data_IF_435552390039
#
_entry.id   IF_435552390039
#
_cell.length_a   1.000
_cell.length_b   1.000
_cell.length_c   1.000
_cell.angle_alpha   90.00
_cell.angle_beta   90.00
_cell.angle_gamma   90.00
#
_symmetry.space_group_name_H-M   'P 1'
#
loop_
_entity.id
_entity.type
_entity.pdbx_description
1 polymer ?
#
# COMPACT_ATOMS: atom_id res chain seq x y z
N UNK A 1 -7.16 -27.25 -1.76
CA UNK A 1 -7.06 -27.21 -3.17
C UNK A 1 -5.24 -27.45 -3.11
N UNK A 2 -5.09 -29.24 -3.46
CA UNK A 2 -3.75 -29.83 -3.52
C UNK A 2 -2.83 -28.72 -5.06
N UNK A 3 -2.62 -27.56 -4.48
CA UNK A 3 -1.65 -27.18 -5.49
C UNK A 3 -0.35 -27.64 -5.82
N UNK A 4 -0.08 -28.28 -6.72
CA UNK A 4 0.50 -28.78 -7.22
C UNK A 4 1.30 -27.56 -8.32
N UNK A 5 2.39 -26.44 -7.51
CA UNK A 5 2.91 -25.78 -8.34
C UNK A 5 3.93 -25.98 -9.42
N UNK A 6 4.77 -25.51 -10.43
CA UNK A 6 5.65 -25.78 -11.22
C UNK A 6 7.02 -26.21 -10.18
N UNK A 7 8.05 -26.79 -10.59
CA UNK A 7 9.39 -26.57 -9.64
C UNK A 7 10.17 -24.85 -10.26
N UNK A 8 9.71 -24.00 -10.97
CA UNK A 8 10.15 -22.74 -11.40
C UNK A 8 9.12 -21.81 -10.23
N UNK A 9 8.02 -22.64 -10.03
CA UNK A 9 7.37 -21.39 -9.55
C UNK A 9 7.76 -21.35 -7.38
N UNK A 10 7.78 -22.67 -7.56
CA UNK A 10 8.22 -22.90 -5.95
C UNK A 10 9.55 -22.66 -5.57
N UNK A 11 10.67 -22.34 -6.91
CA UNK A 11 11.99 -21.74 -6.76
C UNK A 11 11.38 -19.98 -6.51
N UNK A 12 10.44 -19.32 -7.20
CA UNK A 12 10.35 -18.41 -7.42
C UNK A 12 9.54 -18.15 -6.03
N UNK A 13 8.55 -18.37 -5.32
CA UNK A 13 8.20 -18.17 -4.12
C UNK A 13 9.16 -18.44 -3.00
N UNK A 14 10.23 -19.44 -3.09
CA UNK A 14 11.52 -18.70 -2.56
C UNK A 14 12.28 -17.53 -2.49
N UNK A 15 11.87 -16.85 -3.39
CA UNK A 15 12.80 -15.52 -3.67
C UNK A 15 12.72 -14.61 -2.34
N UNK A 16 13.75 -14.15 -1.75
CA UNK A 16 13.67 -12.66 -1.01
C UNK A 16 13.48 -11.69 -1.59
N UNK A 17 12.85 -11.10 -1.93
CA UNK A 17 13.14 -9.03 -2.73
C UNK A 17 14.75 -8.77 -1.97
N UNK A 18 15.52 -8.00 -2.59
CA UNK A 18 16.56 -7.23 -2.18
C UNK A 18 15.67 -5.69 -1.43
N UNK A 19 16.18 -5.35 0.00
CA UNK A 19 15.61 -4.02 0.20
C UNK A 19 16.94 -3.38 0.63
N UNK A 20 16.22 -1.67 0.44
CA UNK A 20 17.00 -1.15 0.90
C UNK A 20 17.96 -0.64 1.88
N UNK A 21 18.94 -0.05 2.38
CA UNK A 21 19.59 -0.51 3.77
C UNK A 21 18.83 0.18 5.27
N UNK A 22 18.27 1.40 4.69
CA UNK A 22 17.27 1.83 5.37
C UNK A 22 15.96 0.67 6.33
N UNK A 23 15.97 0.47 5.30
CA UNK A 23 14.58 -0.92 5.64
C UNK A 23 14.65 -2.04 5.72
N UNK A 24 15.83 -2.67 6.07
CA UNK A 24 16.52 -3.99 5.80
C UNK A 24 16.12 -4.98 7.97
N UNK A 25 16.42 -3.17 8.25
CA UNK A 25 15.80 -3.51 10.13
C UNK A 25 14.49 -3.23 9.96
N UNK A 26 13.75 -3.45 8.77
CA UNK A 26 11.79 -3.33 9.30
C UNK A 26 11.45 -1.55 8.68
N UNK A 27 10.62 -1.40 9.11
CA UNK A 27 9.90 -0.23 8.32
C UNK A 27 10.00 1.18 9.51
N UNK A 28 10.27 0.66 10.63
CA UNK A 28 10.71 2.04 11.28
C UNK A 28 11.98 2.58 10.67
N UNK A 29 11.67 3.81 10.44
CA UNK A 29 12.94 4.20 9.43
C UNK A 29 13.08 5.63 10.03
N UNK A 30 14.08 6.45 10.05
CA UNK A 30 14.51 7.95 10.24
C UNK A 30 14.19 8.88 8.89
N UNK A 31 13.31 9.98 9.19
CA UNK A 31 12.76 10.58 7.82
C UNK A 31 13.47 11.54 7.99
N UNK A 32 13.70 12.37 7.13
CA UNK A 32 14.08 13.78 6.66
C UNK A 32 13.92 14.22 5.62
N UNK A 33 13.61 15.38 6.29
CA UNK A 33 12.43 16.51 4.96
C UNK A 33 13.92 17.54 4.17
N UNK A 34 13.94 17.07 3.08
CA UNK A 34 14.14 17.92 1.90
C UNK A 34 14.09 19.13 1.67
N UNK A 35 14.20 19.83 0.39
CA UNK A 35 13.64 20.75 -0.08
C UNK A 35 12.16 20.58 -0.62
N UNK A 36 11.44 21.69 -0.30
CA UNK A 36 10.03 21.93 -1.20
C UNK A 36 10.20 21.86 -2.47
N UNK A 37 8.89 21.00 -3.06
CA UNK A 37 9.32 21.04 -4.48
C UNK A 37 8.33 21.83 -5.12
N UNK A 38 8.51 22.18 -6.52
CA UNK A 38 7.24 23.11 -7.06
C UNK A 38 6.34 22.64 -8.33
N UNK A 39 5.66 22.40 -8.46
CA UNK A 39 4.84 22.11 -9.67
C UNK A 39 5.83 22.38 -10.76
N UNK A 40 5.81 21.55 -11.73
CA UNK A 40 6.61 21.79 -13.46
C UNK A 40 5.72 22.75 -14.25
N UNK A 41 4.37 23.03 -13.86
CA UNK A 41 4.06 23.64 -14.66
C UNK A 41 2.75 24.54 -13.87
N UNK A 42 1.70 25.32 -14.06
CA UNK A 42 0.89 25.45 -13.81
C UNK A 42 0.48 25.80 -12.53
N UNK A 43 1.64 26.67 -11.37
CA UNK A 43 2.19 26.37 -10.24
C UNK A 43 0.64 27.35 -9.57
N UNK A 44 0.21 28.67 -9.98
CA UNK A 44 -0.77 29.35 -9.32
C UNK A 44 -2.28 28.16 -8.90
N UNK A 45 -2.52 27.88 -10.35
CA UNK A 45 -3.25 26.57 -10.20
C UNK A 45 -3.63 25.78 -9.09
N UNK A 46 -2.65 25.05 -9.26
CA UNK A 46 -2.31 23.57 -8.73
C UNK A 46 -2.13 24.58 -7.09
N UNK A 47 -1.35 25.44 -6.90
CA UNK A 47 -1.52 25.71 -5.28
C UNK A 47 -2.54 26.46 -5.06
N UNK A 48 -3.62 26.95 -6.05
CA UNK A 48 -5.08 27.43 -5.23
C UNK A 48 -5.72 26.66 -5.19
N UNK A 49 -5.66 24.97 -5.57
CA UNK A 49 -6.39 23.60 -5.56
C UNK A 49 -5.88 22.81 -4.83
N UNK A 50 -5.09 22.90 -4.43
CA UNK A 50 -4.44 22.07 -3.55
C UNK A 50 -3.77 22.59 -2.00
N UNK A 51 -4.62 23.67 -1.69
CA UNK A 51 -3.92 24.61 -0.52
C UNK A 51 -2.61 23.74 0.46
N UNK A 52 -3.41 22.49 0.66
CA UNK A 52 -2.79 21.88 1.90
C UNK A 52 -2.09 20.74 1.66
N UNK A 53 -1.52 20.46 0.34
CA UNK A 53 -0.80 19.23 -0.14
C UNK A 53 0.42 19.74 -1.18
N UNK A 54 0.57 21.14 -2.21
CA UNK A 54 0.96 21.42 -3.21
C UNK A 54 2.33 22.01 -1.96
N UNK A 55 3.16 21.43 -2.88
CA UNK A 55 4.76 21.90 -2.65
C UNK A 55 5.39 21.10 -1.49
N UNK A 56 4.94 19.99 -1.04
CA UNK A 56 5.31 19.28 0.08
C UNK A 56 6.78 18.98 -0.10
N UNK A 57 7.80 18.73 1.12
CA UNK A 57 9.37 18.94 1.20
C UNK A 57 9.17 17.32 -0.16
N UNK A 58 10.47 17.07 -0.41
CA UNK A 58 10.97 15.41 -0.27
C UNK A 58 11.18 15.22 0.71
N UNK A 59 11.45 13.60 0.61
CA UNK A 59 11.81 12.70 2.23
C UNK A 59 13.18 11.76 1.62
N UNK A 60 13.50 11.94 2.58
CA UNK A 60 14.99 10.61 2.44
C UNK A 60 14.71 10.02 3.62
N UNK A 61 14.79 8.74 3.60
CA UNK A 61 15.12 7.80 4.82
C UNK A 61 16.19 7.10 5.34
N UNK A 62 16.66 7.20 6.40
CA UNK A 62 17.34 6.36 6.36
C UNK A 62 17.16 5.44 8.37
N UNK A 63 18.38 4.99 8.91
CA UNK A 63 18.27 4.04 9.64
C UNK A 63 17.52 4.94 11.17
N UNK A 64 16.53 3.27 10.71
CA UNK A 64 16.01 4.57 12.58
C UNK A 64 16.14 3.90 14.02
N UNK A 65 15.78 3.91 14.73
CA UNK A 65 16.15 3.95 16.06
C UNK A 65 15.67 2.11 16.63
N UNK A 66 14.83 1.39 15.77
CA UNK A 66 13.90 0.28 16.10
C UNK A 66 13.00 0.40 16.93
N UNK A 67 12.08 1.51 17.40
CA UNK A 67 11.50 1.45 18.40
C UNK A 67 9.83 0.62 18.04
N UNK A 68 9.50 0.19 18.86
CA UNK A 68 8.42 -0.32 18.38
C UNK A 68 6.47 0.39 18.22
N UNK A 69 6.26 0.91 17.25
CA UNK A 69 5.37 2.10 16.66
C UNK A 69 3.59 1.12 17.34
N UNK A 70 2.99 2.34 16.95
CA UNK A 70 1.46 1.79 18.09
C UNK A 70 0.88 1.19 16.50
N UNK A 71 -0.10 0.09 16.75
CA UNK A 71 -0.18 -0.87 16.12
C UNK A 71 -1.31 0.22 15.12
N UNK A 72 -1.17 -0.12 12.93
CA UNK A 72 -1.77 0.82 12.52
C UNK A 72 -2.55 -0.09 11.76
N UNK A 73 -3.88 0.66 11.28
CA UNK A 73 -4.56 0.07 9.97
C UNK A 73 -4.10 0.51 8.89
N UNK A 74 -3.92 -0.19 8.08
CA UNK A 74 -4.07 0.26 6.56
C UNK A 74 -4.57 -0.41 5.75
N UNK A 75 -5.48 0.42 4.79
CA UNK A 75 -5.87 -0.48 3.39
C UNK A 75 -4.63 -0.01 1.98
N UNK A 76 -4.90 -1.34 1.55
CA UNK A 76 -4.35 -0.85 -0.12
C UNK A 76 -5.18 -0.96 -1.62
N UNK A 77 -5.44 -0.57 -2.26
CA UNK A 77 -6.16 -1.00 -3.59
C UNK A 77 -5.72 -0.86 -4.80
N UNK A 78 -5.88 -2.05 -6.07
CA UNK A 78 -4.92 -1.92 -7.12
C UNK A 78 -5.96 -1.37 -7.99
N UNK A 79 -5.57 -0.43 -8.91
CA UNK A 79 -6.18 0.45 -9.50
C UNK A 79 -5.38 0.01 -11.39
N UNK A 80 -6.17 0.36 -12.06
CA UNK A 80 -5.81 0.30 -13.41
C UNK A 80 -5.69 -1.37 -13.92
N UNK A 81 -4.77 -1.29 -15.26
CA UNK A 81 -4.69 -2.15 -15.49
C UNK A 81 -3.79 -3.12 -14.84
N UNK A 82 -3.20 -4.33 -14.83
CA UNK A 82 -2.43 -5.83 -14.35
C UNK A 82 -1.06 -5.01 -14.59
N UNK A 83 0.12 -5.19 -13.47
CA UNK A 83 1.46 -5.29 -14.41
C UNK A 83 2.11 -5.82 -13.05
N UNK A 84 3.25 -7.10 -13.53
CA UNK A 84 4.03 -7.57 -12.47
C UNK A 84 4.73 -6.91 -11.96
N UNK A 85 4.54 -7.47 -10.12
CA UNK A 85 5.08 -7.07 -9.18
C UNK A 85 3.92 -6.23 -7.95
N UNK A 86 2.91 -6.30 -8.62
CA UNK A 86 1.70 -6.10 -7.40
C UNK A 86 1.58 -6.88 -6.14
N UNK A 87 1.76 -7.88 -6.33
CA UNK A 87 1.87 -8.95 -5.51
C UNK A 87 2.48 -8.19 -4.37
N UNK A 88 3.78 -8.17 -4.38
CA UNK A 88 4.81 -7.58 -3.77
C UNK A 88 5.02 -5.81 -3.22
N UNK A 89 4.02 -5.47 -3.85
CA UNK A 89 3.65 -4.08 -3.02
C UNK A 89 3.03 -4.67 -1.83
N UNK A 90 1.88 -5.88 -2.07
CA UNK A 90 1.08 -5.66 -0.85
C UNK A 90 1.82 -6.66 0.15
N UNK A 91 2.30 -7.42 -0.38
CA UNK A 91 3.73 -8.07 0.36
C UNK A 91 5.02 -7.18 1.25
N UNK A 92 5.42 -6.74 0.49
CA UNK A 92 6.20 -5.49 1.39
C UNK A 92 5.09 -4.80 2.67
N UNK A 93 4.06 -3.96 2.01
CA UNK A 93 3.05 -3.48 3.03
C UNK A 93 3.01 -4.33 3.87
N UNK A 94 2.61 -5.91 4.06
CA UNK A 94 1.89 -6.32 5.16
C UNK A 94 3.58 -6.73 6.03
N UNK A 95 5.01 -7.03 5.07
CA UNK A 95 6.21 -7.23 6.29
C UNK A 95 6.25 -6.19 6.33
N UNK A 96 6.23 -4.78 6.34
CA UNK A 96 6.30 -3.89 6.95
C UNK A 96 5.84 -3.37 7.78
N UNK A 97 4.60 -3.25 8.49
CA UNK A 97 3.75 -2.94 8.94
C UNK A 97 3.37 -4.33 10.12
N UNK A 98 4.14 -5.49 10.16
CA UNK A 98 4.73 -6.37 10.72
C UNK A 98 5.60 -6.51 11.62
N UNK A 99 6.40 -5.24 10.76
CA UNK A 99 7.78 -5.06 11.62
C UNK A 99 8.12 -3.94 12.48
N UNK A 100 6.35 -3.26 12.22
CA UNK A 100 6.43 -2.29 13.26
C UNK A 100 5.71 -2.21 14.23
N UNK A 101 5.04 -3.54 14.14
CA UNK A 101 3.72 -3.54 15.09
C UNK A 101 3.42 -5.38 14.80
N UNK A 102 3.43 -6.03 15.14
CA UNK A 102 2.89 -7.41 14.86
C UNK A 102 0.81 -7.60 14.87
N UNK A 103 0.59 -6.36 15.72
CA UNK A 103 -0.90 -6.62 15.59
C UNK A 103 -1.22 -5.25 14.50
N UNK A 104 -0.69 -5.10 13.71
CA UNK A 104 -1.26 -3.76 12.55
C UNK A 104 -1.77 -4.77 11.97
N UNK A 105 -2.81 -4.11 10.82
CA UNK A 105 -3.84 -4.93 9.59
C UNK A 105 -3.44 -4.05 8.73
N UNK A 106 -3.81 -5.18 7.67
CA UNK A 106 -3.56 -4.62 6.27
C UNK A 106 -4.94 -5.09 5.51
N UNK A 107 -5.87 -4.01 4.84
CA UNK A 107 -7.36 -4.74 4.33
C UNK A 107 -6.57 -4.23 2.87
N UNK A 108 -7.22 -5.16 1.86
CA UNK A 108 -7.09 -5.15 0.60
C UNK A 108 -8.92 -4.92 0.10
N UNK A 109 -9.22 -3.76 -0.51
CA UNK A 109 -10.12 -3.51 -1.24
C UNK A 109 -10.62 -4.27 -2.68
N UNK A 110 -11.61 -4.77 -2.85
CA UNK A 110 -11.76 -5.75 -3.78
C UNK A 110 -12.20 -4.62 -5.50
N UNK A 111 -11.79 -5.21 -6.41
CA UNK A 111 -11.84 -4.61 -7.52
C UNK A 111 -11.68 -3.10 -8.05
N UNK A 112 -10.55 -2.72 -7.32
CA UNK A 112 -10.26 -1.24 -7.67
C UNK A 112 -11.17 -0.08 -6.54
N UNK A 113 -10.96 1.23 -7.04
CA UNK A 113 -11.57 2.44 -6.10
C UNK A 113 -13.37 1.76 -6.01
N UNK A 114 -14.17 1.25 -6.50
CA UNK A 114 -15.19 1.15 -6.46
C UNK A 114 -15.21 -0.07 -5.01
N UNK A 115 -14.22 -0.59 -4.87
CA UNK A 115 -14.15 -1.52 -3.76
C UNK A 115 -14.08 -0.49 -2.12
N UNK A 116 -13.74 0.43 -2.40
CA UNK A 116 -13.47 1.54 -1.28
C UNK A 116 -14.97 1.84 -1.12
N UNK A 117 -15.56 1.90 -2.11
CA UNK A 117 -16.93 2.85 -1.89
C UNK A 117 -18.02 2.00 -1.26
N UNK A 118 -17.64 1.44 -2.30
CA UNK A 118 -18.88 -0.45 -1.85
C UNK A 118 -18.78 -1.06 -0.40
N UNK A 119 -17.58 -1.05 -0.01
CA UNK A 119 -17.43 -1.20 0.95
C UNK A 119 -16.51 -3.01 1.15
N UNK A 120 -16.34 -2.86 -0.07
CA UNK A 120 -16.17 -4.88 -0.47
C UNK A 120 -14.72 -4.85 -0.02
N UNK A 121 -13.97 -5.85 0.57
CA UNK A 121 -12.26 -5.82 1.20
C UNK A 121 -12.34 -6.80 1.94
N UNK A 122 -11.09 -7.51 1.91
CA UNK A 122 -10.49 -8.89 2.75
C UNK A 122 -9.76 -8.08 3.68
N UNK A 123 -9.26 -8.77 4.97
CA UNK A 123 -8.11 -8.73 5.72
C UNK A 123 -7.32 -9.44 5.26
N UNK A 124 -5.61 -8.91 4.63
CA UNK A 124 -4.14 -9.63 4.05
C UNK A 124 -4.03 -10.52 5.25
N UNK A 125 -3.75 -11.60 5.35
CA UNK A 125 -3.62 -12.27 6.66
C UNK A 125 -1.78 -12.86 5.65
N UNK A 126 -1.23 -13.84 7.05
CA UNK A 126 0.24 -14.08 6.54
C UNK A 126 0.05 -15.69 5.52
N UNK A 127 -1.32 -16.21 5.71
CA UNK A 127 -1.49 -17.41 4.99
C UNK A 127 -2.44 -17.16 4.13
N UNK A 128 -2.98 -15.85 3.77
CA UNK A 128 -3.62 -15.64 2.02
C UNK A 128 -2.83 -15.25 1.43
N UNK A 129 -1.32 -14.12 1.89
CA UNK A 129 -0.58 -13.97 1.39
C UNK A 129 0.40 -14.46 1.05
N UNK A 130 0.53 -15.82 0.99
CA UNK A 130 1.57 -17.39 1.24
C UNK A 130 1.67 -17.24 -0.45
N UNK A 131 0.80 -17.55 -0.71
CA UNK A 131 0.53 -18.19 -2.35
C UNK A 131 0.65 -17.15 -3.32
N UNK A 132 0.71 -15.76 -2.95
CA UNK A 132 0.82 -14.65 -4.02
C UNK A 132 2.27 -13.83 -3.82
N UNK A 133 3.21 -14.31 -3.03
CA UNK A 133 4.43 -13.72 -2.35
C UNK A 133 5.43 -13.98 -3.99
N UNK A 134 6.16 -13.43 -4.75
CA UNK A 134 6.51 -13.35 -6.14
C UNK A 134 5.66 -13.40 -7.43
N UNK A 135 4.78 -13.58 -7.11
CA UNK A 135 3.74 -14.08 -8.30
C UNK A 135 3.71 -12.60 -9.61
N UNK A 136 3.07 -12.55 -10.70
CA UNK A 136 2.35 -11.63 -11.40
C UNK A 136 0.78 -11.76 -11.26
N UNK A 137 0.02 -10.34 -12.02
CA UNK A 137 -1.39 -10.19 -11.75
C UNK A 137 -1.72 -9.27 -10.59
N UNK A 138 -2.81 -8.89 -10.56
CA UNK A 138 -3.55 -8.27 -9.77
C UNK A 138 -4.92 -9.04 -9.00
N UNK A 139 -4.78 -10.63 -9.38
CA UNK A 139 -5.77 -11.41 -8.64
C UNK A 139 -6.21 -11.50 -7.11
N UNK A 140 -4.85 -11.03 -6.58
CA UNK A 140 -4.97 -11.22 -4.91
C UNK A 140 -6.47 -10.37 -4.54
N UNK A 141 -6.50 -9.57 -5.31
CA UNK A 141 -8.07 -8.32 -4.82
C UNK A 141 -8.23 -7.99 -6.15
N UNK A 142 -8.20 -8.19 -7.05
CA UNK A 142 -8.85 -7.64 -8.77
C UNK A 142 -8.45 -6.31 -8.70
N UNK A 143 -8.56 -5.56 -9.68
CA UNK A 143 -8.59 -3.96 -9.98
C UNK A 143 -9.71 -3.60 -10.73
N UNK A 144 -9.83 -2.53 -11.02
CA UNK A 144 -10.65 -1.58 -11.82
C UNK A 144 -10.27 -0.01 -11.81
N UNK A 145 -10.86 1.01 -12.84
CA UNK A 145 -10.69 1.82 -13.14
C UNK A 145 -11.83 2.91 -12.78
N UNK A 146 -12.48 2.42 -11.71
CA UNK A 146 -13.93 3.50 -11.11
C UNK A 146 -12.74 4.66 -10.89
N UNK A 147 -13.57 6.25 -11.23
CA UNK A 147 -13.04 7.21 -10.79
C UNK A 147 -13.57 7.78 -9.27
N UNK A 148 -13.04 8.66 -8.48
CA UNK A 148 -14.18 9.34 -7.42
C UNK A 148 -13.89 10.35 -7.69
N UNK A 149 -15.46 11.07 -7.71
CA UNK A 149 -15.72 12.42 -8.70
C UNK A 149 -16.62 13.20 -7.68
N UNK A 150 -17.19 12.81 -6.84
CA UNK A 150 -18.43 13.09 -6.58
C UNK A 150 -18.06 13.67 -5.13
N UNK A 151 -18.82 14.18 -3.97
CA UNK A 151 -18.88 14.17 -2.65
C UNK A 151 -18.98 13.34 -1.94
N UNK A 152 -20.21 12.43 -2.41
CA UNK A 152 -21.15 11.54 -1.92
C UNK A 152 -19.96 10.35 -1.80
N UNK A 153 -19.03 10.06 -3.42
CA UNK A 153 -17.84 9.06 -3.46
C UNK A 153 -16.62 9.45 -1.89
N UNK A 154 -16.82 10.33 -2.06
CA UNK A 154 -15.27 11.12 -0.98
C UNK A 154 -15.91 10.53 0.73
N UNK A 155 -17.24 11.01 1.11
CA UNK A 155 -17.48 10.36 2.26
C UNK A 155 -17.82 9.41 2.45
N UNK A 156 -18.36 8.44 1.59
CA UNK A 156 -18.48 7.37 1.62
C UNK A 156 -16.71 6.55 2.29
N UNK A 157 -15.80 6.75 1.20
CA UNK A 157 -14.68 6.27 1.18
C UNK A 157 -14.07 6.99 2.90
N UNK A 158 -14.51 8.11 3.07
CA UNK A 158 -13.82 8.10 4.53
C UNK A 158 -14.45 7.68 5.44
N UNK A 159 -15.90 7.39 5.55
CA UNK A 159 -16.95 6.55 6.41
C UNK A 159 -15.95 5.02 6.07
N UNK A 160 -16.19 4.08 5.41
CA UNK A 160 -15.84 3.83 5.33
C UNK A 160 -14.27 3.05 5.84
N UNK A 161 -13.21 3.82 5.34
CA UNK A 161 -12.08 3.91 6.11
C UNK A 161 -11.81 3.95 7.91
N UNK A 162 -12.89 4.85 8.27
CA UNK A 162 -12.96 5.27 9.65
C UNK A 162 -13.61 3.71 10.40
N UNK A 163 -14.30 3.18 9.78
CA UNK A 163 -15.21 2.04 10.48
C UNK A 163 -14.13 0.82 10.44
N UNK A 164 -12.73 0.91 9.85
CA UNK A 164 -11.87 -0.25 9.85
C UNK A 164 -10.58 0.33 10.41
N UNK A 165 -10.84 1.62 11.32
CA UNK A 165 -9.72 2.32 11.83
C UNK A 165 -8.87 2.83 11.42
N UNK A 166 -8.74 3.16 10.09
CA UNK A 166 -7.80 3.69 9.10
C UNK A 166 -7.78 5.09 9.20
N UNK A 167 -6.84 6.02 9.88
CA UNK A 167 -6.72 7.41 10.28
C UNK A 167 -6.00 8.29 9.35
#
# INVERSE_FOLDING_TARGET
>A
MNNVVSPIQKARLAYAPKLPAALRAGANVKCEEGPKQKAFADTEKIEARFPNTSNMPVLTFGAGNGAAAKPVNVAVILSGGQAPGGHNVIAGLFDGLKSLNPASKLYGFKGGPSGLTDNKYIEITADFLAGFRNTGGFDMIGSGRTKLETPEQFEKAEANCKALGIT
#
